data_IF_779384126944
#
_entry.id   IF_779384126944
#
_cell.length_a   1.000
_cell.length_b   1.000
_cell.length_c   1.000
_cell.angle_alpha   90.00
_cell.angle_beta   90.00
_cell.angle_gamma   90.00
#
_symmetry.space_group_name_H-M   'P 1'
#
loop_
_entity.id
_entity.type
_entity.pdbx_description
1 polymer ?
#
# COMPACT_ATOMS: atom_id res chain seq x y z
N UNK A 1 -33.16 7.93 18.05
CA UNK A 1 -31.96 7.72 17.78
C UNK A 1 -31.36 8.51 16.78
N UNK A 2 -30.24 9.72 16.42
CA UNK A 2 -29.82 10.22 15.96
C UNK A 2 -28.33 9.46 15.17
N UNK A 3 -27.98 8.85 14.39
CA UNK A 3 -26.73 8.47 13.96
C UNK A 3 -25.69 9.41 14.07
N UNK A 4 -24.63 9.85 14.80
CA UNK A 4 -24.08 10.92 14.71
C UNK A 4 -22.50 9.94 13.26
N UNK A 5 -23.18 10.21 11.61
CA UNK A 5 -22.45 10.20 10.90
C UNK A 5 -20.72 10.91 11.09
N UNK A 6 -19.93 10.09 10.96
CA UNK A 6 -18.66 10.79 11.42
C UNK A 6 -18.54 11.08 9.85
N UNK A 7 -17.35 12.32 9.90
CA UNK A 7 -16.91 12.76 8.37
C UNK A 7 -16.27 11.24 7.79
N UNK A 8 -16.05 11.03 7.14
CA UNK A 8 -15.26 10.04 6.18
C UNK A 8 -13.78 10.96 5.54
N UNK A 9 -13.09 10.57 5.50
CA UNK A 9 -11.45 11.04 4.73
C UNK A 9 -11.98 10.51 3.41
N UNK A 10 -12.05 10.55 2.07
CA UNK A 10 -11.66 10.75 1.49
C UNK A 10 -10.06 10.81 0.23
N UNK A 11 -9.28 9.81 -0.09
CA UNK A 11 -7.94 10.14 -0.92
C UNK A 11 -8.14 9.16 -2.00
N UNK A 12 -8.08 9.99 -2.80
CA UNK A 12 -7.04 9.14 -4.24
C UNK A 12 -7.26 10.06 -5.11
N UNK A 13 -6.43 11.01 -6.06
CA UNK A 13 -5.99 11.59 -7.51
C UNK A 13 -5.07 10.53 -7.92
N UNK A 14 -5.78 9.88 -9.27
CA UNK A 14 -4.97 9.76 -10.22
C UNK A 14 -5.89 10.76 -11.62
N UNK A 15 -5.07 11.82 -11.93
CA UNK A 15 -5.93 12.59 -12.85
C UNK A 15 -4.93 12.19 -14.17
N UNK A 16 -5.93 11.13 -14.73
CA UNK A 16 -5.79 10.82 -16.26
C UNK A 16 -5.84 12.05 -17.80
N UNK A 17 -4.54 12.54 -17.59
CA UNK A 17 -4.48 13.39 -19.11
C UNK A 17 -4.10 12.21 -20.32
N UNK A 18 -4.80 11.63 -20.82
CA UNK A 18 -4.34 10.86 -21.66
C UNK A 18 -3.25 11.39 -23.23
N UNK A 19 -2.78 11.55 -22.81
CA UNK A 19 -1.92 12.04 -24.68
C UNK A 19 -1.13 10.96 -25.00
N UNK A 20 -1.43 10.77 -26.39
CA UNK A 20 -0.81 9.52 -27.36
C UNK A 20 0.91 9.64 -27.10
N UNK A 21 1.22 8.46 -26.69
CA UNK A 21 2.87 8.01 -27.21
C UNK A 21 2.72 7.03 -28.01
N UNK A 22 3.16 7.20 -29.53
CA UNK A 22 3.33 6.31 -30.24
C UNK A 22 4.84 5.35 -29.80
N UNK A 23 4.24 4.01 -29.89
CA UNK A 23 5.07 2.72 -30.15
C UNK A 23 6.56 3.45 -30.80
N UNK A 24 7.63 3.08 -30.09
CA UNK A 24 8.85 2.73 -31.07
C UNK A 24 9.55 1.51 -30.67
N UNK A 25 9.44 0.65 -31.90
CA UNK A 25 9.88 -0.91 -31.45
C UNK A 25 11.62 -0.64 -31.89
N UNK A 26 11.94 -1.16 -30.21
CA UNK A 26 13.79 -1.51 -30.65
C UNK A 26 14.33 -2.75 -30.13
N UNK A 27 14.84 -3.74 -30.67
CA UNK A 27 15.34 -4.86 -30.01
C UNK A 27 16.31 -4.56 -29.95
N UNK A 28 16.66 -5.41 -28.91
CA UNK A 28 18.02 -5.58 -28.29
C UNK A 28 18.80 -6.82 -27.76
N UNK A 29 19.71 -7.56 -28.24
CA UNK A 29 19.79 -8.91 -28.04
C UNK A 29 19.97 -9.48 -26.57
N UNK A 30 20.71 -10.84 -26.52
CA UNK A 30 20.93 -11.62 -25.63
C UNK A 30 22.70 -11.72 -25.42
N UNK A 31 23.30 -11.83 -24.20
CA UNK A 31 24.10 -12.62 -23.92
C UNK A 31 24.70 -12.28 -22.03
N UNK A 32 25.01 -13.30 -21.41
CA UNK A 32 25.99 -14.11 -21.41
C UNK A 32 25.50 -14.11 -19.91
N UNK A 33 26.13 -15.54 -19.45
CA UNK A 33 25.91 -16.17 -18.18
C UNK A 33 27.45 -16.25 -17.76
N UNK A 34 27.88 -15.82 -16.97
CA UNK A 34 29.20 -16.60 -16.45
C UNK A 34 29.15 -17.71 -15.51
N UNK A 35 29.47 -19.12 -15.28
CA UNK A 35 29.61 -20.01 -14.61
C UNK A 35 30.57 -19.53 -13.35
N UNK A 36 30.58 -20.22 -12.64
CA UNK A 36 31.55 -20.73 -11.43
C UNK A 36 31.67 -21.29 -10.61
N UNK A 37 32.22 -22.45 -11.48
CA UNK A 37 32.49 -23.82 -10.73
C UNK A 37 33.27 -22.91 -9.81
N UNK A 38 33.45 -24.58 -8.42
CA UNK A 38 33.44 -25.43 -7.36
C UNK A 38 35.17 -25.27 -6.88
N UNK A 39 35.66 -24.62 -5.71
CA UNK A 39 36.82 -25.59 -5.44
C UNK A 39 36.89 -25.16 -4.07
N UNK A 40 37.26 -26.04 -3.29
CA UNK A 40 38.02 -25.65 -1.77
C UNK A 40 37.70 -26.33 -0.38
N UNK A 41 37.44 -27.03 -0.07
CA UNK A 41 37.55 -27.93 1.44
C UNK A 41 38.80 -27.87 2.13
N UNK A 42 38.48 -26.75 3.39
CA UNK A 42 39.22 -27.05 4.48
C UNK A 42 38.40 -27.06 5.97
N UNK A 43 38.50 -28.26 6.38
CA UNK A 43 38.12 -28.06 7.75
C UNK A 43 39.13 -26.97 9.18
N UNK A 44 38.07 -26.53 9.89
CA UNK A 44 39.22 -26.84 11.29
C UNK A 44 38.35 -26.16 12.66
N UNK A 45 38.06 -26.72 12.73
CA UNK A 45 37.85 -26.70 14.95
C UNK A 45 37.00 -25.86 15.47
N UNK A 46 35.83 -25.83 16.73
CA UNK A 46 35.48 -25.42 17.56
C UNK A 46 36.18 -24.37 18.15
N UNK A 47 35.37 -23.04 18.40
CA UNK A 47 35.52 -22.54 19.77
C UNK A 47 34.16 -22.04 19.51
N UNK A 48 33.67 -22.43 20.88
CA UNK A 48 32.38 -21.97 21.52
C UNK A 48 32.52 -20.59 22.16
N UNK A 49 32.41 -19.68 21.44
CA UNK A 49 32.07 -18.30 22.64
C UNK A 49 30.53 -18.11 22.42
N UNK A 50 29.69 -18.32 23.71
CA UNK A 50 28.72 -17.95 23.77
C UNK A 50 28.73 -16.54 23.74
N UNK A 51 28.40 -15.59 23.08
CA UNK A 51 28.41 -14.37 23.32
C UNK A 51 26.80 -13.95 23.07
N UNK A 52 26.48 -13.70 24.12
CA UNK A 52 24.75 -13.08 24.18
C UNK A 52 25.04 -11.92 24.04
N UNK A 53 24.28 -11.59 22.70
CA UNK A 53 23.84 -10.11 22.31
C UNK A 53 23.48 -9.18 22.59
N UNK A 54 23.91 -8.77 23.67
CA UNK A 54 22.82 -7.80 23.99
C UNK A 54 22.15 -6.84 22.57
N UNK A 55 21.32 -6.87 22.38
CA UNK A 55 20.39 -5.84 21.84
C UNK A 55 20.67 -4.93 22.15
N UNK A 56 21.38 -4.01 21.78
CA UNK A 56 21.28 -2.01 21.93
C UNK A 56 19.96 -1.87 21.81
N UNK A 57 18.70 -1.67 22.49
CA UNK A 57 17.68 -0.95 21.86
C UNK A 57 18.13 0.46 22.03
N UNK A 58 19.18 0.99 20.53
CA UNK A 58 19.15 2.23 20.20
C UNK A 58 17.96 2.65 19.61
N UNK A 59 17.52 3.81 19.94
CA UNK A 59 16.63 4.11 19.39
C UNK A 59 16.25 4.37 17.41
N UNK A 60 15.60 3.37 16.73
CA UNK A 60 16.19 3.86 15.38
C UNK A 60 15.81 5.24 15.07
N UNK A 61 16.79 5.89 14.50
CA UNK A 61 17.29 7.32 14.15
C UNK A 61 16.54 7.16 12.63
N UNK A 62 15.83 7.67 12.18
CA UNK A 62 15.34 7.89 10.67
C UNK A 62 15.94 8.89 10.10
N UNK A 63 16.44 9.17 9.02
CA UNK A 63 16.64 10.20 8.52
C UNK A 63 15.69 11.49 8.96
N UNK A 64 16.14 12.60 8.31
CA UNK A 64 15.31 13.70 8.44
C UNK A 64 14.34 14.05 6.88
N UNK A 65 15.06 13.69 5.62
CA UNK A 65 14.47 13.21 4.62
C UNK A 65 12.76 12.32 4.69
N UNK A 66 13.52 11.21 5.78
CA UNK A 66 12.14 10.25 5.62
C UNK A 66 11.08 11.21 6.95
N UNK A 67 11.58 11.71 7.56
CA UNK A 67 10.24 12.32 8.73
C UNK A 67 10.17 13.33 7.86
N UNK A 68 10.22 14.26 6.99
CA UNK A 68 9.77 15.08 6.35
C UNK A 68 8.88 14.43 5.20
N UNK A 69 9.25 13.55 4.92
CA UNK A 69 8.29 12.67 3.83
C UNK A 69 7.28 11.97 4.83
N UNK A 70 7.42 11.55 5.62
CA UNK A 70 6.50 10.80 6.70
C UNK A 70 5.59 11.95 6.77
N UNK A 71 5.65 13.17 7.41
CA UNK A 71 4.77 13.86 7.52
C UNK A 71 4.15 14.62 6.53
N UNK A 72 4.55 14.45 5.34
CA UNK A 72 3.83 14.46 4.11
C UNK A 72 2.43 13.61 3.59
N UNK A 73 2.89 12.25 3.93
CA UNK A 73 2.22 11.42 3.21
C UNK A 73 1.09 11.23 4.44
N UNK A 74 1.72 11.02 5.81
CA UNK A 74 0.68 10.18 6.47
C UNK A 74 -0.03 11.64 7.48
N UNK A 75 0.14 13.04 7.03
CA UNK A 75 -0.83 14.22 8.21
C UNK A 75 -1.75 14.57 7.34
N UNK A 76 -3.20 14.39 7.62
CA UNK A 76 -4.15 15.44 6.97
C UNK A 76 -4.54 14.53 6.09
N UNK A 77 -5.00 14.75 5.09
CA UNK A 77 -5.74 14.13 4.14
C UNK A 77 -5.69 14.87 2.70
N UNK A 78 -5.99 14.33 1.67
CA UNK A 78 -6.42 15.16 0.47
C UNK A 78 -7.64 16.01 0.48
N UNK A 79 -8.75 15.39 1.04
CA UNK A 79 -9.84 15.81 0.92
C UNK A 79 -10.46 16.66 2.84
N UNK A 80 -9.35 16.46 3.31
CA UNK A 80 -10.05 16.82 4.27
C UNK A 80 -9.18 18.03 4.84
N UNK A 81 -9.81 18.34 6.27
CA UNK A 81 -9.19 19.87 7.02
C UNK A 81 -7.90 19.24 8.20
N UNK A 82 -7.98 18.00 8.46
CA UNK A 82 -7.54 17.91 9.24
C UNK A 82 -5.70 17.42 8.86
N UNK A 83 -5.17 17.94 10.43
CA UNK A 83 -3.67 17.41 10.60
C UNK A 83 -3.30 16.44 10.87
N UNK A 84 -3.95 15.71 11.47
CA UNK A 84 -3.55 14.65 12.60
C UNK A 84 -3.32 13.35 11.63
N UNK A 85 -2.22 12.59 12.06
CA UNK A 85 -1.70 10.98 11.82
C UNK A 85 -3.24 10.29 12.37
N UNK A 86 -3.19 9.12 11.28
CA UNK A 86 -3.98 7.97 11.73
C UNK A 86 -3.81 6.83 11.79
N UNK A 87 -3.48 5.70 12.16
CA UNK A 87 -3.13 4.39 12.16
C UNK A 87 -4.02 2.93 12.72
N UNK A 88 -3.97 1.98 12.14
CA UNK A 88 -4.87 1.25 12.87
C UNK A 88 -3.73 0.43 14.59
N UNK A 89 -4.91 0.18 15.44
CA UNK A 89 -4.20 -0.21 16.42
C UNK A 89 -4.99 -1.66 16.60
N UNK A 90 -5.48 -1.71 16.09
CA UNK A 90 -5.81 -3.77 15.83
C UNK A 90 -5.46 -3.92 14.34
N UNK A 91 -5.72 -5.62 14.73
CA UNK A 91 -5.72 -6.24 13.11
C UNK A 91 -6.35 -5.78 12.06
N UNK A 92 -5.98 -5.82 10.98
CA UNK A 92 -6.88 -5.44 9.89
C UNK A 92 -6.80 -6.94 8.99
N UNK A 93 -8.33 -6.60 8.90
CA UNK A 93 -9.29 -8.22 8.71
C UNK A 93 -9.56 -8.17 7.31
N UNK A 94 -9.01 -8.25 6.30
CA UNK A 94 -9.53 -8.23 4.63
C UNK A 94 -10.64 -9.20 4.21
N UNK A 95 -11.63 -8.51 3.00
CA UNK A 95 -12.51 -9.21 2.55
C UNK A 95 -12.25 -8.78 1.58
N UNK A 96 -12.52 -9.48 0.47
CA UNK A 96 -12.82 -9.06 -0.86
C UNK A 96 -14.22 -9.54 -1.21
N UNK A 97 -14.73 -8.01 -2.14
CA UNK A 97 -16.15 -8.14 -2.55
C UNK A 97 -16.01 -8.43 -3.98
N UNK A 98 -17.28 -8.92 -5.19
CA UNK A 98 -16.80 -8.37 -6.08
C UNK A 98 -16.42 -9.20 -7.21
N UNK A 99 -15.38 -9.50 -8.52
CA UNK A 99 -14.66 -10.02 -9.25
C UNK A 99 -13.46 -10.36 -8.15
N UNK A 100 -13.03 -11.72 -8.45
CA UNK A 100 -12.04 -12.22 -7.89
C UNK A 100 -10.41 -12.72 -8.91
N UNK A 101 -9.75 -11.98 -9.84
CA UNK A 101 -9.11 -12.13 -11.05
C UNK A 101 -8.09 -12.82 -10.42
N UNK A 102 -7.47 -14.11 -10.74
CA UNK A 102 -6.66 -14.73 -9.83
C UNK A 102 -5.06 -13.82 -9.54
N UNK A 103 -4.68 -12.87 -10.81
CA UNK A 103 -3.96 -12.20 -10.59
C UNK A 103 -3.92 -10.73 -10.01
N UNK A 104 -4.94 -10.34 -9.45
CA UNK A 104 -5.13 -9.71 -8.48
C UNK A 104 -5.62 -10.37 -7.37
N UNK A 105 -5.57 -11.19 -6.67
CA UNK A 105 -5.54 -12.00 -5.69
C UNK A 105 -4.11 -12.73 -4.94
N UNK A 106 -3.42 -12.56 -6.47
CA UNK A 106 -2.11 -13.01 -6.15
C UNK A 106 -1.05 -11.68 -5.33
N UNK A 107 -1.60 -10.77 -6.26
CA UNK A 107 -1.02 -9.29 -6.21
C UNK A 107 -1.40 -9.15 -4.60
N UNK A 108 -2.48 -9.34 -4.22
CA UNK A 108 -2.99 -8.72 -3.42
C UNK A 108 -2.59 -10.14 -1.78
N UNK A 109 -2.12 -10.98 -2.03
CA UNK A 109 -1.73 -12.03 -0.88
C UNK A 109 0.26 -11.35 -0.82
N UNK A 110 0.83 -11.21 -2.27
CA UNK A 110 1.85 -10.69 -2.03
C UNK A 110 1.96 -9.41 -1.40
N UNK A 111 0.94 -8.38 -1.67
CA UNK A 111 1.25 -6.95 -1.05
C UNK A 111 1.23 -7.29 0.72
N UNK A 112 0.37 -8.04 1.77
CA UNK A 112 -0.21 -8.42 2.34
C UNK A 112 0.91 -9.01 3.28
N UNK A 113 2.19 -9.74 2.53
CA UNK A 113 3.06 -10.75 3.20
C UNK A 113 4.17 -10.09 3.40
N UNK A 114 4.26 -8.81 2.41
CA UNK A 114 5.15 -7.39 2.45
C UNK A 114 5.26 -6.62 3.20
N UNK A 115 3.89 -6.33 3.49
CA UNK A 115 3.14 -5.38 4.46
C UNK A 115 3.71 -5.75 5.99
N UNK A 116 3.46 -7.33 5.97
CA UNK A 116 3.18 -7.71 7.53
C UNK A 116 4.81 -8.55 7.94
N UNK A 117 5.73 -8.29 7.20
CA UNK A 117 7.43 -7.90 6.79
C UNK A 117 7.69 -7.29 7.74
N UNK A 118 7.02 -5.96 7.38
CA UNK A 118 7.52 -4.68 7.72
C UNK A 118 6.73 -3.89 8.97
N UNK A 119 5.68 -4.96 9.36
CA UNK A 119 4.75 -3.84 10.50
C UNK A 119 4.51 -4.99 11.52
N UNK A 120 5.35 -4.54 12.58
CA UNK A 120 5.21 -5.49 13.80
C UNK A 120 4.08 -5.14 15.31
N UNK A 121 2.82 -3.74 14.89
CA UNK A 121 2.37 -3.79 16.21
C UNK A 121 0.66 -4.36 15.69
N UNK A 122 0.35 -4.52 14.19
CA UNK A 122 -0.74 -5.49 13.97
C UNK A 122 -0.61 -6.15 13.02
N UNK A 123 -1.64 -6.97 12.77
CA UNK A 123 -1.59 -7.70 12.01
C UNK A 123 -2.14 -8.00 10.26
N UNK A 124 -1.82 -8.18 9.20
CA UNK A 124 -3.37 -8.25 8.48
C UNK A 124 -3.60 -9.40 7.42
N UNK A 125 -4.49 -9.76 7.44
CA UNK A 125 -5.25 -11.10 7.33
C UNK A 125 -6.32 -11.03 7.00
N UNK A 126 -6.67 -12.23 5.76
CA UNK A 126 -7.98 -12.46 5.06
C UNK A 126 -8.65 -13.05 6.02
N UNK A 127 -10.58 -12.52 6.11
CA UNK A 127 -11.26 -13.49 6.19
C UNK A 127 -12.43 -13.88 5.23
N UNK A 128 -13.44 -14.67 5.77
CA UNK A 128 -14.10 -15.49 4.67
C UNK A 128 -15.27 -14.84 5.03
N UNK A 129 -15.72 -14.51 5.77
CA UNK A 129 -17.04 -13.70 6.21
C UNK A 129 -16.68 -11.99 6.09
N UNK A 130 -17.68 -11.47 5.19
CA UNK A 130 -18.07 -9.71 5.44
C UNK A 130 -17.90 -9.73 6.57
N UNK A 131 -18.90 -10.17 7.57
CA UNK A 131 -19.17 -9.29 8.96
C UNK A 131 -18.02 -9.91 9.37
N UNK A 132 -16.94 -10.37 9.74
CA UNK A 132 -15.51 -10.66 10.08
C UNK A 132 -14.33 -9.50 9.76
N UNK A 133 -14.77 -8.49 9.18
CA UNK A 133 -13.96 -7.57 8.01
C UNK A 133 -14.20 -6.48 8.69
N UNK A 134 -12.69 -5.83 8.71
CA UNK A 134 -12.73 -4.07 8.95
C UNK A 134 -12.35 -3.10 7.48
N UNK A 135 -11.49 -4.14 6.90
CA UNK A 135 -11.26 -3.56 5.39
C UNK A 135 -11.82 -4.59 4.39
N UNK A 136 -12.74 -3.75 3.82
CA UNK A 136 -13.28 -4.61 2.32
C UNK A 136 -13.04 -3.85 0.85
N UNK A 137 -12.47 -5.15 0.25
CA UNK A 137 -11.78 -4.58 -0.90
C UNK A 137 -12.51 -5.03 -2.24
N UNK A 138 -13.03 -3.95 -3.08
CA UNK A 138 -13.82 -4.45 -3.95
C UNK A 138 -13.28 -4.32 -5.40
N UNK A 139 -13.37 -5.54 -6.52
CA UNK A 139 -12.76 -5.33 -7.70
C UNK A 139 -14.08 -5.19 -8.56
N UNK A 140 -14.22 -4.28 -9.09
CA UNK A 140 -15.36 -4.02 -9.59
C UNK A 140 -15.56 -2.59 -10.50
N UNK A 141 -16.21 -1.92 -11.04
CA UNK A 141 -16.91 -0.58 -11.38
C UNK A 141 -16.35 0.18 -10.53
N UNK A 142 -16.75 1.55 -10.53
CA UNK A 142 -17.05 2.63 -9.89
C UNK A 142 -18.75 2.44 -9.38
N UNK A 143 -19.27 1.69 -9.99
CA UNK A 143 -21.14 1.65 -9.30
C UNK A 143 -20.86 0.64 -8.20
N UNK A 144 -19.82 -0.64 -8.14
CA UNK A 144 -19.58 -1.31 -7.23
C UNK A 144 -19.33 -0.70 -6.08
N UNK A 145 -18.45 0.40 -6.03
CA UNK A 145 -17.71 0.58 -4.95
C UNK A 145 -18.56 1.78 -4.39
N UNK A 146 -19.55 2.70 -4.79
CA UNK A 146 -20.97 3.42 -4.56
C UNK A 146 -22.04 2.59 -3.86
N UNK A 147 -22.31 1.67 -4.13
CA UNK A 147 -23.13 0.82 -3.65
C UNK A 147 -22.69 0.06 -1.82
N UNK A 148 -21.26 -0.12 -2.11
CA UNK A 148 -20.82 -0.08 -0.69
C UNK A 148 -20.63 1.22 0.59
N UNK A 149 -20.17 2.07 -0.69
CA UNK A 149 -19.95 3.40 0.01
C UNK A 149 -20.39 4.38 -0.76
N UNK A 150 -21.57 4.51 -0.31
CA UNK A 150 -22.54 5.78 -1.09
C UNK A 150 -21.87 7.36 -1.40
N UNK A 151 -20.90 7.57 -0.58
CA UNK A 151 -20.04 8.97 0.07
C UNK A 151 -19.32 9.00 -1.23
N UNK A 152 -18.53 7.97 -1.30
CA UNK A 152 -17.53 7.77 -3.16
C UNK A 152 -18.42 8.53 -4.25
N UNK A 153 -19.72 8.51 -4.55
CA UNK A 153 -20.33 8.50 -5.63
C UNK A 153 -19.51 9.85 -6.47
N UNK A 154 -19.27 11.09 -5.61
CA UNK A 154 -18.59 12.44 -6.67
C UNK A 154 -17.22 12.06 -6.90
N UNK A 155 -16.59 11.00 -6.43
CA UNK A 155 -15.38 10.80 -6.26
C UNK A 155 -14.56 10.03 -7.39
N UNK A 156 -15.58 8.42 -7.49
CA UNK A 156 -15.45 7.83 -8.31
C UNK A 156 -15.27 8.17 -10.21
N UNK A 157 -15.81 9.24 -10.21
CA UNK A 157 -15.86 9.79 -11.53
C UNK A 157 -14.47 9.89 -12.31
N UNK A 158 -13.88 10.48 -11.19
CA UNK A 158 -12.20 10.54 -11.99
C UNK A 158 -11.01 9.90 -11.60
N UNK A 159 -11.21 8.88 -10.84
CA UNK A 159 -10.24 7.63 -9.50
C UNK A 159 -10.84 6.16 -10.32
N UNK A 160 -9.92 5.79 -10.80
CA UNK A 160 -9.59 4.09 -10.86
C UNK A 160 -9.78 3.41 -9.56
N UNK A 161 -8.75 3.54 -8.84
CA UNK A 161 -8.32 3.75 -7.31
C UNK A 161 -9.28 4.56 -6.42
N UNK A 162 -9.69 4.07 -5.42
CA UNK A 162 -9.75 4.81 -4.34
C UNK A 162 -10.19 4.43 -3.12
N UNK A 163 -9.96 5.30 -1.84
CA UNK A 163 -9.88 4.36 -0.58
C UNK A 163 -10.66 5.60 0.18
N UNK A 164 -11.71 4.71 1.44
CA UNK A 164 -12.09 5.63 2.49
C UNK A 164 -11.93 4.53 3.87
N UNK A 165 -11.65 5.70 5.03
CA UNK A 165 -11.41 5.34 6.04
C UNK A 165 -12.31 5.76 6.88
N UNK A 166 -12.80 5.22 8.39
CA UNK A 166 -13.27 6.18 9.11
C UNK A 166 -12.37 7.36 9.93
N UNK A 167 -13.08 8.55 10.27
CA UNK A 167 -12.36 9.46 10.94
C UNK A 167 -11.71 9.53 12.08
N UNK A 168 -10.98 10.30 12.56
CA UNK A 168 -10.05 10.04 13.41
C UNK A 168 -8.74 10.07 13.87
N UNK A 169 -8.14 9.74 14.77
CA UNK A 169 -6.59 9.03 15.05
C UNK A 169 -6.80 8.00 14.71
N UNK A 170 -7.54 7.00 15.38
CA UNK A 170 -7.99 5.45 15.08
C UNK A 170 -8.63 5.30 14.05
N UNK A 171 -8.22 4.12 12.56
CA UNK A 171 -8.41 3.76 11.99
C UNK A 171 -9.27 2.38 12.28
N UNK A 172 -10.47 1.90 12.46
CA UNK A 172 -10.72 0.57 12.52
C UNK A 172 -12.05 0.33 11.59
N UNK A 173 -12.30 1.24 10.41
CA UNK A 173 -13.11 0.28 9.38
C UNK A 173 -12.48 1.06 7.81
N UNK A 174 -12.27 0.45 7.01
CA UNK A 174 -11.63 0.76 5.63
C UNK A 174 -12.17 0.19 4.58
N UNK A 175 -12.96 0.81 3.40
CA UNK A 175 -13.05 0.51 2.55
C UNK A 175 -12.58 0.97 1.16
N UNK A 176 -12.02 -0.18 -0.02
CA UNK A 176 -11.45 0.61 -1.12
C UNK A 176 -12.22 -0.13 -2.31
N UNK A 177 -11.57 0.13 -3.73
CA UNK A 177 -11.53 -0.86 -4.54
C UNK A 177 -10.73 -0.25 -5.60
N UNK A 178 -10.46 -1.15 -6.59
CA UNK A 178 -9.85 -1.28 -8.19
C UNK A 178 -10.79 -1.61 -8.93
N UNK A 179 -10.95 -0.28 -9.49
CA UNK A 179 -11.58 -0.06 -10.96
C UNK A 179 -11.20 -1.14 -12.28
N UNK A 180 -11.39 -2.38 -12.56
CA UNK A 180 -10.68 -3.57 -13.24
C UNK A 180 -11.98 -3.46 -14.91
N UNK A 181 -13.16 -2.56 -14.43
CA UNK A 181 -13.70 -2.35 -15.96
C UNK A 181 -13.26 -1.48 -16.65
N UNK A 182 -12.65 0.11 -16.29
CA UNK A 182 -11.97 1.33 -16.85
C UNK A 182 -10.61 1.01 -17.04
N UNK A 183 -9.80 0.67 -15.64
CA UNK A 183 -8.78 0.42 -15.86
C UNK A 183 -8.31 -1.33 -16.72
N UNK A 184 -8.06 -1.18 -18.00
CA UNK A 184 -8.03 -2.41 -18.65
C UNK A 184 -6.24 -2.65 -18.55
N UNK A 185 -5.17 -2.16 -18.16
CA UNK A 185 -4.20 -2.56 -18.06
C UNK A 185 -4.21 -3.59 -16.89
N UNK A 186 -3.10 -4.29 -16.78
CA UNK A 186 -2.85 -5.18 -15.84
C UNK A 186 -1.87 -4.75 -14.89
N UNK A 187 -0.81 -3.94 -15.58
CA UNK A 187 0.26 -3.82 -14.45
C UNK A 187 -0.51 -1.73 -13.72
N UNK A 188 -1.59 -1.24 -14.25
CA UNK A 188 -2.00 -0.56 -13.54
C UNK A 188 -3.34 -1.17 -12.37
N UNK A 189 -3.72 -1.83 -12.78
CA UNK A 189 -4.71 -2.36 -11.58
C UNK A 189 -3.71 -2.64 -10.67
N UNK A 190 -2.57 -3.54 -10.91
CA UNK A 190 -1.95 -4.03 -9.31
C UNK A 190 -1.39 -3.29 -8.81
N UNK A 191 -0.76 -1.72 -9.25
CA UNK A 191 -0.53 -0.44 -9.01
C UNK A 191 -1.37 -0.39 -7.91
N UNK A 192 -2.40 -0.10 -8.96
CA UNK A 192 -3.94 0.78 -7.98
C UNK A 192 -4.35 -0.07 -6.69
N UNK A 193 -4.09 -1.28 -6.77
CA UNK A 193 -4.42 -2.23 -5.39
C UNK A 193 -2.80 -2.01 -4.15
N UNK A 194 -2.33 -1.72 -4.55
CA UNK A 194 -1.03 -1.67 -4.11
C UNK A 194 -0.93 -0.42 -3.07
N UNK A 195 -1.44 0.92 -3.85
CA UNK A 195 -1.30 2.07 -3.55
C UNK A 195 -2.60 2.41 -2.79
N UNK A 196 -3.64 1.99 -3.14
CA UNK A 196 -4.97 2.00 -1.82
C UNK A 196 -4.88 1.32 -0.81
N UNK A 197 -4.41 0.01 -1.10
CA UNK A 197 -4.31 -1.01 0.44
C UNK A 197 -3.44 -0.01 1.60
N UNK A 198 -2.24 0.21 0.73
CA UNK A 198 -1.37 1.13 1.58
C UNK A 198 -1.87 2.47 2.60
N UNK A 199 -2.35 3.24 0.98
CA UNK A 199 -2.98 4.23 1.88
C UNK A 199 -4.17 4.07 3.07
N UNK A 200 -4.65 3.27 2.55
CA UNK A 200 -6.04 2.93 3.47
C UNK A 200 -5.43 2.52 5.35
N UNK A 201 -3.93 2.28 5.05
CA UNK A 201 -3.29 2.11 6.48
C UNK A 201 -3.00 3.27 7.03
N UNK A 202 -3.04 4.41 6.41
CA UNK A 202 -3.05 5.68 7.17
C UNK A 202 -2.13 5.92 6.37
N UNK A 203 -1.08 6.12 5.15
CA UNK A 203 -0.99 7.04 4.18
C UNK A 203 -1.75 7.71 3.52
N UNK A 204 -2.34 8.66 3.73
CA UNK A 204 -3.44 9.12 3.22
C UNK A 204 -2.96 10.33 2.26
N UNK A 205 -1.74 10.71 1.63
CA UNK A 205 -1.81 11.73 0.80
C UNK A 205 -0.47 11.37 -0.50
N UNK A 206 -0.86 11.85 -1.59
CA UNK A 206 0.14 11.65 -2.56
C UNK A 206 1.70 12.80 -2.27
N UNK A 207 2.55 12.86 -3.29
CA UNK A 207 3.36 13.63 -3.06
C UNK A 207 4.05 13.29 -4.63
N UNK A 208 4.40 14.71 -4.82
CA UNK A 208 5.92 14.61 -6.27
C UNK A 208 7.01 14.46 -6.14
N UNK A 209 7.85 14.02 -4.58
CA UNK A 209 8.46 14.24 -4.25
C UNK A 209 9.66 12.65 -4.37
N UNK A 210 8.97 11.59 -4.70
CA UNK A 210 9.81 10.49 -5.49
C UNK A 210 9.31 9.91 -6.13
N UNK A 211 9.60 9.90 -7.33
CA UNK A 211 8.67 9.70 -8.60
C UNK A 211 8.64 7.78 -8.43
N UNK A 212 9.65 7.58 -7.86
CA UNK A 212 9.50 5.57 -7.47
C UNK A 212 8.78 5.36 -6.43
N UNK A 213 7.99 6.19 -5.48
CA UNK A 213 7.59 5.68 -4.39
C UNK A 213 5.86 5.27 -5.26
N UNK A 214 5.77 4.24 -3.92
CA UNK A 214 3.65 3.64 -4.32
C UNK A 214 3.05 5.38 -3.99
N UNK A 215 3.42 6.29 -3.04
CA UNK A 215 2.61 7.58 -3.33
C UNK A 215 2.96 8.48 -3.97
N UNK A 216 3.45 8.60 -5.38
CA UNK A 216 3.51 9.37 -6.36
C UNK A 216 2.41 9.76 -6.83
N UNK A 217 2.31 11.00 -6.39
CA UNK A 217 0.47 12.13 -6.96
C UNK A 217 0.79 11.47 -8.74
N UNK A 218 1.90 11.50 -9.19
CA UNK A 218 2.05 11.53 -11.10
C UNK A 218 1.69 9.33 -11.50
N UNK A 219 0.78 9.25 -12.81
CA UNK A 219 0.45 8.02 -12.68
C UNK A 219 1.55 7.35 -13.00
N UNK A 220 1.94 6.25 -12.49
CA UNK A 220 2.88 4.78 -12.28
C UNK A 220 2.07 3.77 -12.88
N UNK A 221 2.87 2.73 -12.78
CA UNK A 221 2.64 1.67 -12.95
C UNK A 221 3.91 0.70 -12.41
N UNK A 222 4.48 1.06 -11.18
CA UNK A 222 5.19 0.59 -10.13
C UNK A 222 4.22 -0.95 -9.41
N UNK A 223 4.78 -1.51 -8.72
CA UNK A 223 4.79 -2.69 -8.05
C UNK A 223 5.17 -3.07 -6.95
N UNK A 224 6.15 -2.53 -6.79
CA UNK A 224 7.03 -2.13 -5.69
C UNK A 224 7.10 -1.12 -4.72
N UNK A 225 7.65 -1.37 -3.68
CA UNK A 225 8.05 -0.16 -2.72
C UNK A 225 9.02 0.25 -3.11
N UNK A 226 9.06 1.58 -2.37
CA UNK A 226 10.83 2.48 -2.88
C UNK A 226 11.27 2.52 -1.17
N UNK A 227 12.70 2.21 -1.09
CA UNK A 227 13.16 2.35 0.31
C UNK A 227 12.56 3.41 1.11
N UNK A 228 12.49 4.42 0.54
CA UNK A 228 11.85 5.53 1.65
C UNK A 228 10.28 4.95 1.87
N UNK A 229 8.84 4.70 1.12
CA UNK A 229 7.74 3.89 1.66
C UNK A 229 8.32 3.11 2.41
N UNK A 230 8.90 1.60 2.51
CA UNK A 230 9.02 0.96 3.52
C UNK A 230 10.08 1.44 5.00
N UNK A 231 10.38 3.01 4.71
CA UNK A 231 11.09 3.46 5.93
C UNK A 231 9.81 4.39 6.77
N UNK A 232 8.81 4.69 6.01
CA UNK A 232 7.71 5.34 6.83
C UNK A 232 6.66 4.33 6.92
N UNK A 233 6.58 3.20 6.00
CA UNK A 233 5.52 2.25 6.95
C UNK A 233 5.98 1.49 8.08
N UNK A 234 7.26 1.65 7.99
CA UNK A 234 8.09 0.88 9.40
C UNK A 234 7.73 2.17 10.84
N UNK A 235 7.94 3.41 10.50
CA UNK A 235 7.66 4.85 11.19
C UNK A 235 5.88 4.66 11.74
N UNK A 236 5.09 4.45 10.77
CA UNK A 236 3.98 4.71 11.42
C UNK A 236 3.67 3.36 12.81
N UNK A 237 4.18 1.72 12.19
CA UNK A 237 3.75 0.64 12.65
C UNK A 237 4.39 0.22 13.62
N UNK A 238 5.79 0.52 13.82
CA UNK A 238 6.56 -0.13 14.95
C UNK A 238 7.56 0.96 15.65
N UNK A 239 6.54 2.04 16.08
CA UNK A 239 7.11 3.05 17.03
C UNK A 239 5.80 3.25 17.93
#
# INVERSE_FOLDING_TARGET
MKKVFGLIALVSFALFSYNNIKKTDGLVDAHGIPDYTEVGSGNNTESTIDTEEVQNDEPVQHSQEAIDYFNTICRGSEYGSGNQISKWESDVNIYVIGEKPSYLMSELRSIVSELNSYINTIDINFVNSKSDANFVIVFGSAQDYVNLEPYAADYVGNNWGLFTVNSGTVIYDANMYVDIVRCDDIAGQKHLLREELTQGLGFKKDSYDYSNSMFYQGWTTTTEYAPIDVEIIKMLYNE
#
